data_IF_006523136162
#
_entry.id   IF_006523136162
#
_cell.length_a   1.000
_cell.length_b   1.000
_cell.length_c   1.000
_cell.angle_alpha   90.00
_cell.angle_beta   90.00
_cell.angle_gamma   90.00
#
_symmetry.space_group_name_H-M   'P 1'
#
loop_
_entity.id
_entity.type
_entity.pdbx_description
1 polymer ?
#
# COMPACT_ATOMS: atom_id res chain seq x y z
N UNK A 1 4.50 32.81 23.03
CA UNK A 1 3.75 32.70 23.18
C UNK A 1 3.61 30.90 22.40
N UNK A 2 2.66 30.38 23.50
CA UNK A 2 2.64 28.81 23.34
C UNK A 2 2.05 28.39 22.05
N UNK A 3 3.15 27.56 21.36
CA UNK A 3 2.87 27.19 19.97
C UNK A 3 1.92 26.00 20.48
N UNK A 4 0.19 26.23 19.44
CA UNK A 4 -0.96 25.72 19.84
C UNK A 4 -0.68 23.92 18.82
N UNK A 5 -0.32 23.16 20.15
CA UNK A 5 0.22 21.81 19.75
C UNK A 5 -0.88 21.09 19.14
N UNK A 6 -0.93 20.90 18.13
CA UNK A 6 -1.89 20.39 16.97
C UNK A 6 -2.53 19.07 17.53
N UNK A 7 -3.18 18.29 18.25
CA UNK A 7 -3.83 17.31 18.53
C UNK A 7 -4.82 16.86 17.75
N UNK A 8 -4.84 15.49 17.78
CA UNK A 8 -5.94 14.36 16.84
C UNK A 8 -7.38 14.87 16.81
N UNK A 9 -7.43 15.21 18.33
CA UNK A 9 -9.13 15.66 18.06
C UNK A 9 -9.31 16.98 17.04
N UNK A 10 -8.80 17.77 17.93
CA UNK A 10 -8.84 19.20 16.94
C UNK A 10 -8.46 19.06 15.43
N UNK A 11 -7.83 18.16 14.97
CA UNK A 11 -7.89 17.80 13.81
C UNK A 11 -9.32 17.12 13.15
N UNK A 12 -10.09 16.05 13.67
CA UNK A 12 -10.99 15.47 13.81
C UNK A 12 -12.19 16.55 13.66
N UNK A 13 -11.90 17.49 14.88
CA UNK A 13 -13.33 18.02 14.96
C UNK A 13 -12.98 19.46 13.35
N UNK A 14 -11.84 19.71 12.79
CA UNK A 14 -12.06 20.18 11.78
C UNK A 14 -12.41 19.75 10.49
N UNK A 15 -12.01 18.65 10.19
CA UNK A 15 -12.58 17.68 9.52
C UNK A 15 -13.84 17.23 9.50
N UNK A 16 -14.91 17.37 10.49
CA UNK A 16 -15.98 17.04 10.71
C UNK A 16 -16.95 18.46 10.25
N UNK A 17 -16.33 19.48 10.67
CA UNK A 17 -16.54 20.46 10.13
C UNK A 17 -16.79 21.07 8.85
N UNK A 18 -15.56 20.22 8.06
CA UNK A 18 -15.44 20.62 6.24
C UNK A 18 -16.12 19.19 6.14
N UNK A 19 -16.93 18.64 6.75
CA UNK A 19 -17.56 17.58 5.89
C UNK A 19 -16.79 16.61 5.26
N UNK A 20 -15.51 16.51 5.43
CA UNK A 20 -14.89 15.43 4.67
C UNK A 20 -15.32 14.02 4.16
N UNK A 21 -15.83 12.83 5.69
CA UNK A 21 -16.40 11.89 5.84
C UNK A 21 -15.12 10.96 6.30
N UNK A 22 -13.95 11.84 6.29
CA UNK A 22 -13.24 11.03 6.96
C UNK A 22 -12.87 11.49 8.53
N UNK A 23 -11.93 10.37 9.01
CA UNK A 23 -11.61 10.36 10.54
C UNK A 23 -10.13 9.53 10.89
N UNK A 24 -9.32 10.77 11.51
CA UNK A 24 -7.89 9.83 12.04
C UNK A 24 -8.03 9.45 13.39
N UNK A 25 -7.36 8.17 13.18
CA UNK A 25 -7.87 7.39 14.76
C UNK A 25 -6.14 7.22 14.67
N UNK A 26 -5.64 6.80 15.97
CA UNK A 26 -4.62 6.86 16.19
C UNK A 26 -4.72 4.63 16.89
N UNK A 27 -3.78 4.61 16.75
CA UNK A 27 -3.70 3.19 17.05
C UNK A 27 -2.41 2.83 17.54
N UNK A 28 -1.96 2.46 19.03
CA UNK A 28 -0.55 2.84 19.42
C UNK A 28 0.26 3.52 18.74
N UNK A 29 1.36 3.59 18.21
CA UNK A 29 1.83 4.49 17.87
C UNK A 29 1.91 5.13 16.45
N UNK A 30 0.62 4.60 15.63
CA UNK A 30 0.86 4.59 14.23
C UNK A 30 -0.73 5.40 14.05
N UNK A 31 -0.67 6.14 12.70
CA UNK A 31 -1.90 6.85 12.55
C UNK A 31 -2.70 6.70 11.50
N UNK A 32 -4.10 6.04 11.17
CA UNK A 32 -4.84 5.41 10.17
C UNK A 32 -6.12 6.53 9.89
N UNK A 33 -6.58 6.52 8.23
CA UNK A 33 -7.58 7.24 8.06
C UNK A 33 -8.79 6.29 8.39
N UNK A 34 -10.00 6.83 8.70
CA UNK A 34 -11.50 5.77 9.01
C UNK A 34 -12.14 6.48 8.30
N UNK A 35 -12.90 5.54 7.42
CA UNK A 35 -13.89 6.25 6.54
C UNK A 35 -14.56 5.09 6.14
N UNK A 36 -16.08 5.93 5.58
CA UNK A 36 -16.62 4.58 4.60
C UNK A 36 -16.22 4.61 3.21
N UNK A 37 -15.92 3.27 2.84
CA UNK A 37 -15.44 3.35 2.00
C UNK A 37 -15.69 2.10 0.92
N UNK A 38 -15.11 2.24 -0.50
CA UNK A 38 -16.33 1.02 -1.37
C UNK A 38 -15.54 -0.29 -0.80
N UNK A 39 -16.60 -1.85 -0.80
CA UNK A 39 -15.86 -2.58 -0.59
C UNK A 39 -14.78 -2.86 -0.85
N UNK A 40 -13.32 -3.41 -0.33
CA UNK A 40 -11.81 -3.86 -0.81
C UNK A 40 -12.06 -5.15 -1.86
N UNK A 41 -11.25 -4.30 -3.36
CA UNK A 41 -11.62 -5.59 -3.81
C UNK A 41 -11.26 -7.59 -3.13
N UNK A 42 -11.97 -8.11 -3.75
CA UNK A 42 -11.65 -9.41 -2.76
C UNK A 42 -13.20 -9.44 -2.21
N UNK A 43 -13.12 -8.72 -0.98
CA UNK A 43 -14.21 -9.05 -0.02
C UNK A 43 -15.34 -9.43 -0.05
N UNK A 44 -15.98 -10.15 0.83
CA UNK A 44 -17.16 -10.74 0.85
C UNK A 44 -18.31 -9.61 0.76
N UNK A 45 -18.43 -8.41 1.11
CA UNK A 45 -19.50 -7.43 1.03
C UNK A 45 -19.73 -6.77 -0.44
N UNK A 46 -20.62 -6.53 -0.51
CA UNK A 46 -21.22 -5.26 -1.87
C UNK A 46 -21.25 -4.50 -1.44
N UNK A 47 -21.32 -4.04 -0.28
CA UNK A 47 -21.92 -2.75 -0.26
C UNK A 47 -20.81 -1.43 0.44
N UNK A 48 -20.76 -0.44 0.53
CA UNK A 48 -19.51 0.89 1.03
C UNK A 48 -20.01 0.02 2.94
N UNK A 49 -18.59 0.28 3.25
CA UNK A 49 -18.27 -0.11 4.93
C UNK A 49 -17.40 0.79 5.30
N UNK A 50 -16.86 0.92 6.95
CA UNK A 50 -16.54 1.91 7.05
C UNK A 50 -14.90 1.09 7.59
N UNK A 51 -14.23 1.11 6.99
CA UNK A 51 -12.71 0.70 7.16
C UNK A 51 -11.87 1.61 7.13
N UNK A 52 -10.27 1.05 7.38
CA UNK A 52 -9.20 1.88 8.10
C UNK A 52 -8.10 1.55 7.05
N UNK A 53 -7.75 3.07 6.42
CA UNK A 53 -6.23 2.86 5.88
C UNK A 53 -5.38 3.14 6.42
N UNK A 54 -3.57 2.54 6.83
CA UNK A 54 -3.03 3.04 7.37
C UNK A 54 -2.25 3.87 6.56
N UNK A 55 -1.71 4.92 7.28
CA UNK A 55 -0.73 5.82 6.99
C UNK A 55 1.00 5.60 6.65
N UNK A 56 1.05 4.87 7.34
CA UNK A 56 2.67 3.98 7.81
C UNK A 56 3.22 5.07 8.98
N UNK A 57 2.57 6.76 9.08
CA UNK A 57 3.02 7.38 9.80
C UNK A 57 2.65 7.66 11.21
N UNK A 58 3.75 7.67 12.33
CA UNK A 58 3.56 8.17 13.79
C UNK A 58 2.83 8.58 14.69
N UNK A 59 2.41 8.92 15.52
CA UNK A 59 1.41 9.94 15.94
C UNK A 59 2.35 10.64 16.90
N UNK A 60 2.72 11.48 16.43
CA UNK A 60 3.55 12.71 16.77
C UNK A 60 3.15 13.79 16.21
N UNK A 61 3.23 14.95 16.90
CA UNK A 61 2.76 16.18 16.32
C UNK A 61 2.84 16.80 15.17
N UNK A 62 4.06 16.81 14.75
CA UNK A 62 4.90 17.48 13.71
C UNK A 62 4.12 16.09 11.90
N UNK A 63 3.53 14.83 12.27
CA UNK A 63 3.04 14.07 11.48
C UNK A 63 1.81 14.35 11.41
N UNK A 64 1.03 14.86 12.27
CA UNK A 64 -0.05 14.79 12.62
C UNK A 64 -0.81 15.77 11.02
N UNK A 65 -0.25 17.29 11.17
CA UNK A 65 0.03 18.21 9.95
C UNK A 65 -0.29 17.16 8.59
N UNK A 66 0.52 16.09 8.26
CA UNK A 66 0.72 15.45 7.22
C UNK A 66 -0.69 14.48 6.97
N UNK A 67 -0.54 13.68 8.14
CA UNK A 67 -2.33 12.92 8.15
C UNK A 67 -3.49 13.79 8.16
N UNK A 68 -3.45 15.04 8.37
CA UNK A 68 -4.53 15.77 7.71
C UNK A 68 -4.85 16.03 6.65
N UNK A 69 -3.72 16.39 5.74
CA UNK A 69 -3.58 16.71 4.74
C UNK A 69 -3.78 15.37 3.73
N UNK A 70 -3.43 14.30 4.40
CA UNK A 70 -3.89 12.68 3.45
C UNK A 70 -5.84 12.67 3.95
N UNK A 71 -5.79 12.64 4.99
CA UNK A 71 -7.35 12.87 5.52
C UNK A 71 -8.39 13.72 4.56
N UNK A 72 -8.13 14.90 4.01
CA UNK A 72 -8.69 15.86 3.20
C UNK A 72 -8.77 15.24 1.73
N UNK A 73 -7.06 14.59 1.12
CA UNK A 73 -7.17 14.11 -0.08
C UNK A 73 -7.83 13.12 -0.59
N UNK A 74 -7.69 11.94 0.73
CA UNK A 74 -9.55 10.88 0.50
C UNK A 74 -10.59 11.82 0.93
N UNK A 75 -11.10 12.39 1.30
CA UNK A 75 -12.09 13.21 1.15
C UNK A 75 -12.38 13.82 -0.11
N UNK A 76 -11.93 14.58 -0.68
CA UNK A 76 -12.16 14.83 -2.16
C UNK A 76 -12.54 13.65 -2.54
N UNK A 77 -11.29 12.44 -2.50
CA UNK A 77 -11.32 10.70 -3.85
C UNK A 77 -12.89 10.63 -3.56
N UNK A 78 -13.36 10.43 -2.21
CA UNK A 78 -14.91 10.18 -1.96
C UNK A 78 -15.83 10.79 -2.40
N UNK A 79 -15.56 11.87 -2.26
CA UNK A 79 -17.04 13.58 -2.83
C UNK A 79 -17.03 13.41 -4.40
N UNK A 80 -15.71 13.00 -5.23
CA UNK A 80 -15.73 13.03 -6.51
C UNK A 80 -16.25 11.42 -6.78
N UNK A 81 -16.01 10.01 -5.85
CA UNK A 81 -16.34 9.63 -6.89
C UNK A 81 -15.31 8.44 -6.99
N UNK A 82 -14.20 9.40 -7.29
CA UNK A 82 -13.18 8.95 -8.27
C UNK A 82 -11.87 7.80 -7.21
N UNK A 83 -12.19 7.18 -6.20
CA UNK A 83 -11.53 6.69 -5.08
C UNK A 83 -11.42 5.33 -5.49
N UNK A 84 -10.23 5.34 -5.53
CA UNK A 84 -9.66 3.75 -6.28
C UNK A 84 -8.94 3.03 -5.33
N UNK A 85 -9.23 1.95 -4.28
CA UNK A 85 -8.45 1.04 -3.48
C UNK A 85 -7.12 0.84 -4.34
N UNK A 86 -6.70 1.10 -5.55
CA UNK A 86 -5.48 0.61 -5.91
C UNK A 86 -4.56 1.73 -5.91
N UNK A 87 -5.04 2.59 -6.06
CA UNK A 87 -4.39 4.25 -5.41
C UNK A 87 -3.87 4.39 -4.03
N UNK A 88 -4.21 2.86 -3.08
CA UNK A 88 -3.63 2.88 -1.75
C UNK A 88 -3.24 1.28 -1.49
N UNK A 89 -2.68 0.60 -2.91
CA UNK A 89 -1.93 -0.71 -2.81
C UNK A 89 -3.07 -1.80 -3.27
N UNK A 90 -4.45 -1.06 -2.84
CA UNK A 90 -5.43 -2.52 -2.86
C UNK A 90 -6.50 -2.43 -4.00
N UNK A 91 -6.27 -3.85 -4.80
CA UNK A 91 -7.56 -4.18 -5.49
C UNK A 91 -7.16 -5.43 -6.31
N UNK A 92 -7.91 -5.49 -7.42
CA UNK A 92 -8.68 -6.64 -8.37
C UNK A 92 -9.03 -5.83 -9.45
N UNK A 93 -7.79 -6.78 -10.71
CA UNK A 93 -8.52 -6.90 -11.94
C UNK A 93 -7.33 -5.64 -12.61
N UNK A 94 -6.63 -5.36 -11.76
CA UNK A 94 -5.30 -4.37 -13.18
C UNK A 94 -4.42 -5.74 -12.93
N UNK A 95 -3.71 -5.62 -14.14
CA UNK A 95 -2.32 -6.60 -14.74
C UNK A 95 -1.30 -6.78 -13.78
N UNK A 96 -0.31 -7.62 -13.10
CA UNK A 96 0.73 -7.78 -12.51
C UNK A 96 1.50 -6.10 -12.79
N UNK A 97 1.76 -5.65 -14.05
CA UNK A 97 2.47 -4.94 -15.07
C UNK A 97 2.08 -3.68 -13.96
N UNK A 98 0.92 -3.49 -14.23
CA UNK A 98 0.16 -2.40 -13.75
C UNK A 98 0.05 -2.06 -12.56
N UNK A 99 -0.04 -2.99 -11.49
CA UNK A 99 0.54 -2.72 -9.76
C UNK A 99 2.14 -2.71 -9.83
N UNK A 100 2.92 -3.56 -10.79
CA UNK A 100 4.20 -3.27 -10.78
C UNK A 100 5.05 -1.46 -10.99
N UNK A 101 4.47 -0.63 -11.75
CA UNK A 101 4.24 0.34 -12.04
C UNK A 101 4.09 1.01 -11.04
N UNK A 102 2.46 0.81 -10.59
CA UNK A 102 2.05 1.67 -9.28
C UNK A 102 2.68 1.75 -8.50
N UNK A 103 3.39 0.52 -7.57
CA UNK A 103 4.61 0.30 -6.87
C UNK A 103 5.59 1.10 -6.84
N UNK A 104 6.09 1.16 -8.32
CA UNK A 104 7.12 2.03 -8.40
C UNK A 104 6.65 3.09 -8.71
N UNK A 105 6.21 3.84 -8.90
CA UNK A 105 5.44 5.36 -8.65
C UNK A 105 5.10 5.91 -7.32
N UNK A 106 4.69 4.72 -6.47
CA UNK A 106 4.63 5.21 -4.76
C UNK A 106 5.74 5.28 -4.27
N UNK A 107 6.89 4.48 -4.48
CA UNK A 107 8.39 3.75 -3.93
C UNK A 107 9.34 5.53 -4.21
N UNK A 108 9.42 5.67 -5.36
CA UNK A 108 9.58 6.96 -6.08
C UNK A 108 9.52 8.26 -6.29
N UNK A 109 8.14 8.74 -6.46
CA UNK A 109 7.15 9.74 -6.43
C UNK A 109 7.28 10.35 -7.43
N UNK A 110 7.52 9.56 -8.40
CA UNK A 110 8.11 10.09 -10.23
C UNK A 110 9.18 10.94 -10.12
N UNK A 111 10.29 10.38 -9.06
CA UNK A 111 11.55 11.07 -8.99
C UNK A 111 12.61 10.23 -9.54
N UNK A 112 12.50 8.98 -10.56
CA UNK A 112 13.28 8.25 -11.09
C UNK A 112 14.31 8.74 -11.69
N UNK A 113 15.43 9.51 -11.04
CA UNK A 113 16.69 9.91 -11.82
C UNK A 113 18.02 9.34 -11.79
N UNK A 114 18.72 8.93 -12.46
CA UNK A 114 20.32 8.13 -12.31
C UNK A 114 20.04 7.30 -11.11
N UNK A 115 20.72 6.92 -10.35
CA UNK A 115 20.86 5.95 -9.36
C UNK A 115 19.96 5.55 -8.54
N UNK A 116 18.57 5.91 -8.25
CA UNK A 116 17.05 5.42 -8.01
C UNK A 116 16.61 4.35 -9.22
N UNK A 117 16.94 4.78 -10.66
CA UNK A 117 16.36 3.39 -11.19
C UNK A 117 17.52 2.36 -11.53
N UNK A 118 18.29 2.35 -11.36
CA UNK A 118 19.36 1.43 -10.79
C UNK A 118 19.18 0.92 -9.46
N UNK A 119 18.62 1.21 -8.78
CA UNK A 119 18.15 0.93 -7.12
C UNK A 119 16.64 0.16 -7.38
N UNK A 120 15.59 0.53 -8.37
CA UNK A 120 14.50 -0.10 -8.28
C UNK A 120 15.03 -1.63 -9.00
N UNK A 121 15.70 -1.34 -9.95
CA UNK A 121 16.33 -2.79 -11.11
C UNK A 121 16.63 -4.03 -10.19
N UNK A 122 17.41 -3.46 -9.13
CA UNK A 122 18.28 -4.61 -7.75
C UNK A 122 17.39 -4.88 -7.18
N UNK A 123 16.92 -4.07 -6.42
CA UNK A 123 16.12 -3.75 -4.79
C UNK A 123 14.64 -4.91 -5.46
N UNK A 124 14.27 -4.64 -6.32
CA UNK A 124 12.78 -4.82 -6.27
C UNK A 124 12.92 -5.54 -8.01
N UNK A 125 12.66 -5.18 -9.32
CA UNK A 125 13.03 -5.70 -10.23
C UNK A 125 13.62 -6.95 -10.54
N UNK A 126 14.52 -6.79 -10.68
CA UNK A 126 15.78 -8.40 -10.44
C UNK A 126 15.61 -9.20 -9.48
N UNK A 127 15.20 -8.65 -8.44
CA UNK A 127 15.13 -9.24 -7.24
C UNK A 127 13.70 -10.18 -7.03
N UNK A 128 12.36 -9.99 -7.80
CA UNK A 128 11.60 -10.97 -7.92
C UNK A 128 10.44 -10.62 -8.61
N UNK A 129 10.36 -9.35 -9.27
CA UNK A 129 8.86 -8.60 -10.08
C UNK A 129 9.02 -8.78 -11.41
N UNK A 130 10.29 -9.25 -11.67
CA UNK A 130 10.41 -9.20 -13.66
C UNK A 130 9.52 -10.41 -14.01
N UNK A 131 9.50 -11.85 -13.01
CA UNK A 131 9.17 -12.89 -13.31
C UNK A 131 7.78 -12.74 -13.09
N UNK A 132 6.79 -11.77 -12.46
CA UNK A 132 5.54 -12.07 -12.57
C UNK A 132 4.92 -11.88 -14.03
N UNK A 133 3.74 -12.45 -14.32
CA UNK A 133 3.23 -12.35 -15.82
C UNK A 133 2.06 -11.11 -15.64
N UNK A 134 3.03 -10.53 -16.28
CA UNK A 134 3.03 -8.84 -16.95
C UNK A 134 1.48 -8.28 -17.20
N UNK A 135 0.94 -9.07 -18.18
CA UNK A 135 -0.45 -9.52 -18.80
C UNK A 135 -1.48 -10.20 -18.29
N UNK A 136 -1.11 -11.13 -17.02
CA UNK A 136 -2.26 -11.64 -16.19
C UNK A 136 -2.56 -10.85 -15.03
N UNK A 137 -4.01 -10.82 -14.44
CA UNK A 137 -4.55 -10.25 -13.26
C UNK A 137 -3.38 -10.78 -12.33
N UNK A 138 -3.24 -10.07 -11.36
CA UNK A 138 -2.29 -10.15 -10.15
C UNK A 138 -3.36 -10.90 -9.15
N UNK A 139 -3.20 -12.59 -8.85
CA UNK A 139 -3.59 -13.03 -8.21
C UNK A 139 -2.20 -14.18 -7.65
N UNK A 140 -3.16 -15.58 -6.64
CA UNK A 140 -2.38 -15.98 -6.24
C UNK A 140 -1.72 -17.18 -6.79
N UNK A 141 -1.85 -17.79 -8.10
CA UNK A 141 -1.42 -18.18 -8.90
C UNK A 141 0.26 -17.89 -9.97
N UNK A 142 -0.97 -16.42 -10.11
CA UNK A 142 0.41 -15.42 -10.80
C UNK A 142 1.88 -15.17 -9.97
N UNK A 143 1.15 -15.21 -8.37
CA UNK A 143 2.60 -14.57 -7.60
C UNK A 143 3.14 -16.47 -7.12
N UNK A 144 2.53 -17.08 -7.55
CA UNK A 144 3.28 -18.66 -6.94
C UNK A 144 4.51 -19.03 -7.84
N UNK A 145 3.78 -18.82 -9.30
CA UNK A 145 4.24 -19.32 -10.65
C UNK A 145 5.52 -18.56 -10.35
N UNK A 146 5.48 -17.09 -10.32
CA UNK A 146 6.78 -16.08 -10.35
C UNK A 146 7.49 -17.16 -9.16
N UNK A 147 7.20 -17.31 -8.54
CA UNK A 147 8.28 -18.02 -7.08
C UNK A 147 9.13 -19.04 -7.71
N UNK A 148 8.07 -20.02 -8.52
CA UNK A 148 8.72 -21.24 -8.29
C UNK A 148 9.74 -20.88 -9.67
N UNK A 149 9.96 -19.89 -10.05
CA UNK A 149 11.03 -19.91 -11.18
C UNK A 149 12.28 -20.20 -10.67
N UNK A 150 12.38 -19.58 -9.25
CA UNK A 150 13.50 -20.14 -8.66
C UNK A 150 14.25 -21.24 -7.72
N UNK A 151 15.25 -21.67 -8.52
CA UNK A 151 16.07 -22.53 -7.79
C UNK A 151 15.43 -22.75 -6.21
N UNK A 152 14.88 -23.79 -5.75
CA UNK A 152 14.48 -24.37 -3.98
C UNK A 152 15.86 -23.94 -3.47
N UNK A 153 15.88 -23.74 -2.08
CA UNK A 153 16.69 -22.93 -1.06
C UNK A 153 18.22 -22.38 -1.83
N UNK A 154 17.63 -21.35 -2.35
CA UNK A 154 18.97 -20.48 -3.10
C UNK A 154 18.28 -19.19 -2.80
N UNK A 155 19.52 -18.30 -1.97
CA UNK A 155 19.57 -17.13 -1.37
C UNK A 155 18.96 -16.06 -2.58
N UNK A 156 18.99 -16.31 -3.83
CA UNK A 156 17.84 -15.47 -4.79
C UNK A 156 16.39 -15.65 -4.53
N UNK A 157 15.86 -17.05 -4.38
CA UNK A 157 14.60 -17.34 -3.84
C UNK A 157 13.99 -17.09 -2.33
N UNK A 158 15.02 -16.37 -1.70
CA UNK A 158 14.75 -16.00 -0.29
C UNK A 158 14.16 -14.58 -0.46
N UNK A 159 15.49 -13.85 -1.53
CA UNK A 159 15.31 -12.52 -1.93
C UNK A 159 14.06 -11.84 -2.49
N UNK A 160 13.64 -13.06 -3.61
CA UNK A 160 12.68 -13.12 -4.30
C UNK A 160 10.77 -12.68 -2.98
N UNK A 161 11.14 -13.96 -2.62
CA UNK A 161 10.12 -14.32 -1.55
C UNK A 161 9.64 -13.14 -0.63
N UNK A 162 10.69 -12.13 -0.44
CA UNK A 162 10.71 -11.50 0.59
C UNK A 162 10.19 -9.97 -0.20
N UNK A 163 10.98 -9.60 -1.69
CA UNK A 163 10.25 -8.30 -2.26
C UNK A 163 9.02 -9.19 -2.89
N UNK A 164 8.90 -9.94 -3.58
CA UNK A 164 7.42 -10.45 -3.57
C UNK A 164 6.29 -10.14 -2.49
N UNK A 165 6.92 -10.54 -1.37
CA UNK A 165 5.77 -10.54 -0.58
C UNK A 165 5.72 -8.97 0.66
N UNK A 166 6.98 -8.34 0.12
CA UNK A 166 6.35 -6.72 0.32
C UNK A 166 5.32 -6.34 -0.76
N UNK A 167 5.80 -6.48 -1.98
CA UNK A 167 4.74 -5.80 -3.01
C UNK A 167 3.19 -6.67 -2.58
N UNK A 168 3.11 -8.22 -2.90
CA UNK A 168 1.66 -8.81 -2.55
C UNK A 168 1.12 -7.89 -0.95
N UNK A 169 1.79 -7.84 -0.22
CA UNK A 169 0.92 -7.29 0.83
C UNK A 169 0.69 -5.83 0.75
N UNK A 170 1.72 -5.09 -0.10
CA UNK A 170 0.98 -3.63 -0.66
C UNK A 170 -0.26 -3.84 -1.16
N UNK A 171 -0.19 -4.44 -2.33
CA UNK A 171 -1.56 -4.98 -2.98
C UNK A 171 -2.58 -5.45 -2.61
N UNK A 172 -2.69 -5.41 -1.32
CA UNK A 172 -3.54 -6.09 -0.38
C UNK A 172 -3.71 -7.89 -0.64
N UNK A 173 -2.81 -8.31 -1.06
CA UNK A 173 -3.37 -9.78 -1.13
C UNK A 173 -2.56 -10.42 0.15
N UNK A 174 -3.37 -11.01 0.59
CA UNK A 174 -2.76 -11.71 2.19
C UNK A 174 -2.10 -13.57 1.23
N UNK A 175 -1.29 -13.27 0.71
CA UNK A 175 -0.33 -14.86 0.44
C UNK A 175 0.73 -14.85 1.17
N UNK A 176 1.16 -16.22 1.82
CA UNK A 176 2.25 -16.67 2.70
C UNK A 176 3.24 -16.88 1.68
N UNK A 177 4.25 -16.24 1.54
CA UNK A 177 5.48 -17.18 0.96
C UNK A 177 6.46 -17.83 1.32
N UNK A 178 6.67 -17.44 3.30
CA UNK A 178 7.37 -17.95 3.70
C UNK A 178 7.94 -19.44 3.32
N UNK A 179 6.55 -20.40 3.04
CA UNK A 179 6.78 -21.68 2.90
C UNK A 179 7.91 -22.21 1.87
N UNK A 180 7.99 -21.06 0.70
CA UNK A 180 8.42 -20.98 -0.58
C UNK A 180 9.99 -20.46 -0.34
N UNK A 181 10.36 -19.99 0.47
CA UNK A 181 11.69 -19.14 0.74
C UNK A 181 12.90 -20.20 0.79
N UNK A 182 12.37 -21.62 1.15
CA UNK A 182 13.19 -22.27 1.50
C UNK A 182 14.11 -22.43 3.15
N UNK A 183 14.47 -23.79 3.44
CA UNK A 183 15.71 -23.73 4.49
C UNK A 183 16.96 -22.80 3.87
N UNK A 184 17.70 -22.24 4.33
CA UNK A 184 19.00 -21.34 3.94
C UNK A 184 19.53 -21.55 5.35
N UNK A 185 20.19 -22.33 5.86
CA UNK A 185 20.88 -21.61 7.05
C UNK A 185 22.37 -21.63 6.62
#
# INVERSE_FOLDING_TARGET
MPSRKLTLEAINARLKAALTGVSLQQRGKRLYLRATLPPKPGAQQSAPYQQQIALGIYANPDDLAEAKTQAKALGLLLATGTFDWISYGQGVGATCGAWIERYRQRLYENKLTGDKDYRWRVDHWNAGLKWLPMSQPLNKDAVLLAVQKHKPNSSTRAKACQTTGWFIKWCGLDIDLKPYQGKYS
#
